data_IF_859510842005
#
_entry.id   IF_859510842005
#
_cell.length_a   1.000
_cell.length_b   1.000
_cell.length_c   1.000
_cell.angle_alpha   90.00
_cell.angle_beta   90.00
_cell.angle_gamma   90.00
#
_symmetry.space_group_name_H-M   'P 1'
#
loop_
_entity.id
_entity.type
_entity.pdbx_description
1 polymer ?
#
# COMPACT_ATOMS: atom_id res chain seq x y z
N UNK A 1 8.37 34.33 -13.97
CA UNK A 1 9.02 33.14 -12.85
C UNK A 1 8.36 32.29 -13.78
N UNK A 2 8.40 31.05 -14.89
CA UNK A 2 9.02 30.09 -15.13
C UNK A 2 8.98 29.14 -14.10
N UNK A 3 8.54 28.09 -13.28
CA UNK A 3 8.73 27.07 -12.89
C UNK A 3 9.07 25.73 -13.82
N UNK A 4 10.31 25.24 -13.62
CA UNK A 4 10.92 24.40 -14.70
C UNK A 4 10.59 22.81 -13.97
N UNK A 5 8.68 22.53 -14.61
CA UNK A 5 8.50 21.40 -14.16
C UNK A 5 9.17 21.20 -15.80
N UNK A 6 10.30 20.37 -15.13
CA UNK A 6 10.79 18.99 -16.17
C UNK A 6 9.35 17.77 -16.20
N UNK A 7 8.65 17.62 -17.34
CA UNK A 7 7.98 16.66 -17.03
C UNK A 7 8.26 15.63 -15.97
N UNK A 8 6.95 15.66 -15.09
CA UNK A 8 7.21 14.96 -13.91
C UNK A 8 6.42 13.62 -14.23
N UNK A 9 6.99 13.11 -15.16
CA UNK A 9 7.18 11.57 -15.16
C UNK A 9 7.21 10.31 -14.00
N UNK A 10 5.95 10.55 -13.19
CA UNK A 10 5.81 9.57 -12.26
C UNK A 10 5.64 8.45 -12.34
N UNK A 11 5.97 7.95 -13.41
CA UNK A 11 5.69 6.29 -13.54
C UNK A 11 6.90 5.73 -13.08
N UNK A 12 6.19 4.45 -12.46
CA UNK A 12 7.79 3.81 -11.84
C UNK A 12 8.58 3.02 -12.74
N UNK A 13 9.95 3.26 -12.43
CA UNK A 13 10.65 3.02 -13.19
C UNK A 13 11.18 1.45 -12.60
N UNK A 14 11.47 1.28 -11.13
CA UNK A 14 12.28 0.28 -10.52
C UNK A 14 11.71 0.20 -9.16
N UNK A 15 12.06 -0.77 -8.26
CA UNK A 15 11.27 -0.99 -6.82
C UNK A 15 12.20 -1.82 -6.13
N UNK A 16 12.35 -1.02 -5.16
CA UNK A 16 13.40 -2.25 -4.07
C UNK A 16 12.83 -2.09 -2.77
N UNK A 17 13.23 -3.31 -2.28
CA UNK A 17 12.32 -3.65 -0.42
C UNK A 17 13.61 -3.53 0.02
N UNK A 18 13.64 -3.37 1.42
CA UNK A 18 15.13 -3.58 2.24
C UNK A 18 14.14 -4.13 3.65
N UNK A 19 15.21 -4.37 4.53
CA UNK A 19 14.99 -5.14 5.85
C UNK A 19 13.33 -3.79 6.24
N UNK A 20 13.67 -2.44 6.36
CA UNK A 20 13.20 -1.24 6.88
C UNK A 20 13.19 -0.07 6.15
N UNK A 21 12.59 -0.61 4.61
CA UNK A 21 13.03 0.81 3.50
C UNK A 21 12.15 -0.22 2.24
N UNK A 22 10.99 0.71 1.54
CA UNK A 22 10.87 0.65 -0.05
C UNK A 22 11.58 2.03 -0.32
N UNK A 23 11.67 1.47 -1.24
CA UNK A 23 12.46 2.22 -2.41
C UNK A 23 11.74 2.46 -3.95
N UNK A 24 11.04 3.52 -4.72
CA UNK A 24 10.80 3.96 -5.77
C UNK A 24 11.51 4.73 -6.49
N UNK A 25 12.10 3.69 -7.64
CA UNK A 25 12.01 4.98 -8.78
C UNK A 25 11.64 5.29 -9.45
N UNK A 26 11.50 6.49 -10.20
CA UNK A 26 10.66 6.76 -11.07
C UNK A 26 11.49 7.74 -12.53
N UNK A 27 10.61 7.19 -13.63
CA UNK A 27 10.67 7.69 -15.05
C UNK A 27 11.62 8.83 -14.82
N UNK A 28 10.95 10.17 -14.49
CA UNK A 28 11.85 11.26 -14.31
C UNK A 28 13.13 11.40 -13.67
N UNK A 29 13.38 10.38 -12.92
CA UNK A 29 15.13 10.49 -12.22
C UNK A 29 14.93 10.54 -10.51
N UNK A 30 13.74 10.71 -10.15
CA UNK A 30 13.64 10.90 -8.80
C UNK A 30 13.28 9.17 -7.82
N UNK A 31 13.55 9.84 -6.63
CA UNK A 31 13.98 8.15 -6.44
C UNK A 31 13.14 8.69 -4.47
N UNK A 32 12.01 7.94 -4.06
CA UNK A 32 11.39 7.79 -3.15
C UNK A 32 11.84 6.77 -2.39
N UNK A 33 11.87 7.31 -0.98
CA UNK A 33 12.22 6.18 -0.54
C UNK A 33 11.51 6.22 1.12
N UNK A 34 10.44 5.64 1.73
CA UNK A 34 9.44 5.61 2.91
C UNK A 34 9.77 4.47 3.77
N UNK A 35 9.46 4.64 5.19
CA UNK A 35 9.61 2.94 5.86
C UNK A 35 8.69 1.97 5.54
N UNK A 36 9.09 0.78 5.60
CA UNK A 36 9.07 -0.36 4.81
C UNK A 36 7.41 -0.77 6.30
N UNK A 37 7.64 0.02 7.34
CA UNK A 37 6.72 -0.40 8.66
C UNK A 37 5.22 0.33 8.16
N UNK A 38 5.17 1.54 7.14
CA UNK A 38 3.96 1.97 6.83
C UNK A 38 3.16 0.70 6.15
N UNK A 39 3.81 -0.11 5.64
CA UNK A 39 3.19 -1.25 4.61
C UNK A 39 2.45 -2.43 4.99
N UNK A 40 2.48 -3.07 6.08
CA UNK A 40 2.27 -4.25 6.94
C UNK A 40 2.18 -5.50 5.83
N UNK A 41 1.59 -5.52 5.16
CA UNK A 41 1.49 -6.73 3.76
C UNK A 41 3.19 -6.83 3.12
N UNK A 42 4.07 -5.84 3.15
CA UNK A 42 5.29 -5.73 2.59
C UNK A 42 6.12 -6.42 3.49
N UNK A 43 5.87 -5.31 4.70
CA UNK A 43 6.71 -5.74 5.80
C UNK A 43 6.67 -7.23 6.07
N UNK A 44 5.46 -7.95 6.26
CA UNK A 44 5.45 -9.34 6.58
C UNK A 44 5.85 -10.60 5.37
N UNK A 45 6.24 -9.90 4.22
CA UNK A 45 6.24 -10.78 2.69
C UNK A 45 7.89 -10.88 2.79
N UNK A 46 7.90 -12.31 2.22
CA UNK A 46 9.48 -12.81 1.98
C UNK A 46 9.95 -11.71 1.01
N UNK A 47 11.64 -11.98 1.14
CA UNK A 47 12.28 -11.24 -0.50
C UNK A 47 11.81 -11.67 -1.67
N UNK A 48 11.64 -12.91 -1.71
CA UNK A 48 10.82 -13.54 -3.01
C UNK A 48 10.01 -12.85 -3.55
N UNK A 49 8.56 -13.20 -2.61
CA UNK A 49 7.12 -12.39 -2.67
C UNK A 49 7.44 -10.39 -2.85
N UNK A 50 8.48 -9.96 -2.08
CA UNK A 50 8.42 -9.11 -2.68
C UNK A 50 9.23 -8.28 -3.56
N UNK A 51 10.33 -9.09 -4.22
CA UNK A 51 10.86 -8.66 -5.59
C UNK A 51 9.57 -9.35 -6.36
N UNK A 52 8.54 -9.97 -6.37
CA UNK A 52 7.82 -10.47 -7.53
C UNK A 52 6.92 -9.30 -7.34
N UNK A 53 6.89 -7.77 -7.78
CA UNK A 53 6.43 -6.58 -8.04
C UNK A 53 6.19 -6.09 -9.85
N UNK A 54 5.14 -5.43 -9.72
CA UNK A 54 4.62 -5.37 -11.43
C UNK A 54 3.78 -3.87 -11.09
N UNK A 55 4.25 -3.18 -12.59
CA UNK A 55 3.70 -1.94 -12.72
C UNK A 55 2.14 -1.91 -12.94
N UNK A 56 1.66 -1.34 -12.93
CA UNK A 56 -0.01 -1.24 -12.85
C UNK A 56 -0.29 0.00 -13.03
N UNK A 57 -1.63 0.27 -13.58
CA UNK A 57 -2.26 1.31 -13.80
C UNK A 57 -1.27 2.72 -14.34
N UNK A 58 -1.11 2.53 -15.75
CA UNK A 58 -0.57 2.13 -16.80
C UNK A 58 0.64 2.86 -16.12
N UNK A 59 1.57 2.48 -15.23
CA UNK A 59 2.80 2.58 -14.57
C UNK A 59 2.42 3.41 -13.60
N UNK A 60 1.33 4.00 -13.13
CA UNK A 60 1.63 4.87 -12.21
C UNK A 60 1.35 4.46 -10.64
N UNK A 61 0.69 2.68 -10.81
CA UNK A 61 0.93 2.13 -9.60
C UNK A 61 1.90 0.79 -9.75
N UNK A 62 2.12 0.20 -8.67
CA UNK A 62 2.88 -0.85 -8.01
C UNK A 62 1.70 -2.49 -7.30
N UNK A 63 1.69 -3.66 -8.37
CA UNK A 63 1.08 -4.52 -7.44
C UNK A 63 2.40 -5.84 -7.04
N UNK A 64 1.97 -6.31 -6.06
CA UNK A 64 2.50 -7.42 -5.47
C UNK A 64 1.71 -8.57 -5.74
N UNK A 65 1.23 -9.09 -6.51
CA UNK A 65 0.45 -10.34 -6.28
C UNK A 65 0.52 -11.64 -4.95
N UNK A 66 1.74 -11.64 -4.77
CA UNK A 66 1.85 -12.78 -3.98
C UNK A 66 1.27 -12.53 -2.75
N UNK A 67 1.54 -10.75 -2.68
CA UNK A 67 0.82 -10.51 -1.26
C UNK A 67 -0.03 -9.59 -1.24
N UNK A 68 -1.09 -9.87 -2.03
CA UNK A 68 -2.23 -8.79 -2.35
C UNK A 68 -2.25 -7.45 -2.17
N UNK A 69 -1.35 -6.91 -2.33
CA UNK A 69 -0.74 -5.19 -2.03
C UNK A 69 -0.68 -4.64 -3.48
N UNK A 70 -0.75 -3.17 -3.26
CA UNK A 70 -1.31 -2.34 -4.15
C UNK A 70 -0.89 -1.00 -3.66
N UNK A 71 0.34 -0.38 -4.56
CA UNK A 71 0.88 1.13 -3.79
C UNK A 71 0.98 2.03 -5.07
N UNK A 72 0.32 3.31 -4.98
CA UNK A 72 0.69 4.26 -6.42
C UNK A 72 1.65 5.04 -5.53
N UNK A 73 2.30 5.78 -6.87
CA UNK A 73 3.57 6.74 -6.75
C UNK A 73 3.10 7.81 -6.05
N UNK A 74 1.37 8.51 -6.39
CA UNK A 74 1.00 9.67 -5.91
C UNK A 74 0.73 9.44 -4.31
N UNK A 75 0.42 8.43 -4.18
CA UNK A 75 0.47 7.92 -2.08
C UNK A 75 1.77 8.41 -1.83
N UNK A 76 2.69 7.75 -2.63
CA UNK A 76 4.30 7.93 -2.28
C UNK A 76 4.63 8.88 -2.18
N UNK A 77 4.46 9.66 -2.97
CA UNK A 77 4.63 11.35 -3.05
C UNK A 77 3.96 12.35 -1.85
N UNK A 78 3.12 11.57 -1.62
CA UNK A 78 2.19 12.58 -0.82
C UNK A 78 2.11 12.29 0.91
N UNK A 79 3.39 11.02 0.69
CA UNK A 79 3.77 10.18 2.29
C UNK A 79 2.57 9.68 2.74
N UNK A 80 1.64 9.06 1.82
CA UNK A 80 0.59 8.48 2.80
C UNK A 80 0.69 6.68 3.56
N UNK A 81 0.78 6.47 4.18
CA UNK A 81 0.75 5.39 4.84
C UNK A 81 -0.36 4.29 4.52
N UNK A 82 -0.17 3.02 3.98
CA UNK A 82 -1.11 1.75 4.27
C UNK A 82 -2.59 2.43 4.85
N UNK A 83 -3.46 2.65 4.05
CA UNK A 83 -4.62 2.70 4.65
C UNK A 83 -5.15 1.27 6.00
N UNK A 84 -5.04 1.98 6.90
CA UNK A 84 -5.87 0.90 8.30
C UNK A 84 -6.59 0.71 8.03
N UNK A 85 -6.62 -0.85 7.29
CA UNK A 85 -7.84 -1.97 7.32
C UNK A 85 -9.03 -1.59 8.08
N UNK A 86 -10.09 -1.37 7.49
CA UNK A 86 -11.04 -0.84 8.22
C UNK A 86 -11.31 -2.49 8.24
N UNK A 87 -11.31 -3.09 9.94
CA UNK A 87 -11.88 -4.52 10.14
C UNK A 87 -12.81 -4.41 10.08
N UNK A 88 -14.09 -5.73 9.70
CA UNK A 88 -15.28 -5.16 9.94
C UNK A 88 -15.83 -5.32 11.48
N UNK A 89 -16.93 -3.83 11.56
CA UNK A 89 -17.01 -4.07 12.70
C UNK A 89 -18.06 -5.35 12.63
N UNK A 90 -16.94 -6.16 13.71
CA UNK A 90 -18.12 -7.25 14.05
C UNK A 90 -19.51 -6.69 14.95
N UNK A 91 -20.53 -6.98 14.25
CA UNK A 91 -21.81 -6.91 14.49
C UNK A 91 -22.25 -7.19 15.96
N UNK A 92 -22.78 -6.62 17.14
CA UNK A 92 -22.95 -7.33 18.31
C UNK A 92 -24.09 -8.16 18.09
N UNK A 93 -24.06 -9.75 18.12
CA UNK A 93 -24.90 -10.44 18.30
C UNK A 93 -26.00 -10.44 19.92
N UNK A 94 -26.95 -9.30 19.17
CA UNK A 94 -27.76 -9.29 20.51
C UNK A 94 -28.49 -10.46 21.31
N UNK A 95 -27.87 -10.65 22.11
CA UNK A 95 -28.18 -12.04 22.97
C UNK A 95 -29.95 -11.61 23.62
N UNK A 96 -30.58 -12.26 22.90
CA UNK A 96 -32.28 -11.80 23.24
C UNK A 96 -32.60 -13.10 24.82
N UNK A 97 -32.21 -12.30 26.05
CA UNK A 97 -32.45 -13.31 26.98
C UNK A 97 -34.05 -13.85 27.15
N UNK A 98 -34.05 -14.95 27.43
CA UNK A 98 -35.52 -15.69 27.92
C UNK A 98 -36.43 -14.68 28.22
N UNK A 99 -37.49 -15.62 28.08
CA UNK A 99 -38.75 -15.12 28.83
C UNK A 99 -39.83 -16.24 29.14
N UNK A 100 -39.46 -17.22 30.32
CA UNK A 100 -40.73 -18.17 30.42
C UNK A 100 -41.95 -17.41 31.26
N UNK A 101 -43.36 -18.41 30.31
CA UNK A 101 -44.66 -17.66 31.09
C UNK A 101 -45.50 -18.79 30.58
N UNK A 102 -45.74 -20.12 31.56
CA UNK A 102 -46.70 -20.02 32.07
C UNK A 102 -48.46 -19.73 31.45
N UNK A 103 -48.77 -21.14 31.29
CA UNK A 103 -49.92 -21.54 30.77
C UNK A 103 -50.50 -22.55 30.54
#
# INVERSE_FOLDING_TARGET
>A
MGILALSADERVRDVRVSADTLTVDLMDGRTISVPLLWYPRLAAGTSKQRANWQPCAAGYGIHWPDLDEDLSTEGLLRGAPAPRSSAPRLSKVSSGRRKARRG
#
